data_IF_682369524359
#
_entry.id   IF_682369524359
#
_cell.length_a   1.000
_cell.length_b   1.000
_cell.length_c   1.000
_cell.angle_alpha   90.00
_cell.angle_beta   90.00
_cell.angle_gamma   90.00
#
_symmetry.space_group_name_H-M   'P 1'
#
loop_
_entity.id
_entity.type
_entity.pdbx_description
1 polymer ?
#
# COMPACT_ATOMS: atom_id res chain seq x y z
N UNK A 1 -4.70 20.45 32.81
CA UNK A 1 -5.88 19.62 32.66
C UNK A 1 -6.51 18.96 31.43
N UNK A 2 -5.59 18.43 30.82
CA UNK A 2 -6.59 18.14 29.46
C UNK A 2 -7.59 16.98 29.16
N UNK A 3 -8.81 16.81 28.56
CA UNK A 3 -9.83 15.84 27.88
C UNK A 3 -9.32 14.71 27.65
N UNK A 4 -9.24 13.41 28.37
CA UNK A 4 -8.89 12.35 27.92
C UNK A 4 -10.18 11.83 26.45
N UNK A 5 -9.64 12.22 25.18
CA UNK A 5 -10.43 11.31 24.08
C UNK A 5 -10.19 9.96 24.04
N UNK A 6 -11.29 9.39 24.74
CA UNK A 6 -11.42 7.90 24.71
C UNK A 6 -12.20 7.42 23.07
N UNK A 7 -11.20 7.16 22.38
CA UNK A 7 -11.46 6.16 20.74
C UNK A 7 -12.78 5.19 21.68
N UNK A 8 -13.82 5.22 22.13
CA UNK A 8 -14.48 4.04 21.70
C UNK A 8 -14.71 4.21 20.45
N UNK A 9 -14.41 3.44 19.58
CA UNK A 9 -14.80 2.79 17.95
C UNK A 9 -15.73 1.60 18.74
N UNK A 10 -16.80 1.81 19.19
CA UNK A 10 -18.01 0.43 18.75
C UNK A 10 -18.00 0.24 17.52
N UNK A 11 -17.19 -0.80 17.15
CA UNK A 11 -17.79 -1.25 15.98
C UNK A 11 -19.48 -1.57 16.38
N UNK A 12 -20.08 -0.74 15.58
CA UNK A 12 -21.62 -1.57 15.59
C UNK A 12 -21.35 -2.32 14.96
N UNK A 13 -21.39 -3.61 15.15
CA UNK A 13 -21.18 -5.02 13.84
C UNK A 13 -22.47 -5.09 13.55
N UNK A 14 -23.01 -4.35 12.47
CA UNK A 14 -24.39 -4.36 11.57
C UNK A 14 -24.50 -5.97 11.35
N UNK A 15 -26.19 -5.87 12.19
CA UNK A 15 -26.99 -6.97 12.11
C UNK A 15 -27.21 -7.86 11.00
N UNK A 16 -26.48 -7.18 9.74
CA UNK A 16 -26.19 -7.57 8.34
C UNK A 16 -25.04 -9.04 8.41
N UNK A 17 -24.25 -8.92 9.41
CA UNK A 17 -23.14 -10.03 9.35
C UNK A 17 -23.82 -11.53 9.56
N UNK A 18 -24.34 -11.38 10.57
CA UNK A 18 -24.92 -12.81 10.82
C UNK A 18 -26.56 -13.09 9.85
N UNK A 19 -27.14 -12.47 9.36
CA UNK A 19 -27.75 -12.69 8.16
C UNK A 19 -27.13 -13.28 7.07
N UNK A 20 -25.93 -12.92 6.49
CA UNK A 20 -25.06 -13.41 5.73
C UNK A 20 -24.12 -14.31 5.97
N UNK A 21 -23.85 -14.74 7.10
CA UNK A 21 -23.45 -15.72 7.74
C UNK A 21 -24.31 -17.28 7.50
N UNK A 22 -25.85 -16.57 8.18
CA UNK A 22 -26.98 -17.83 8.10
C UNK A 22 -27.48 -18.01 6.77
N UNK A 23 -26.84 -17.13 5.62
CA UNK A 23 -27.07 -17.02 4.00
C UNK A 23 -25.96 -17.93 3.49
N UNK A 24 -24.77 -18.53 4.20
CA UNK A 24 -23.67 -19.12 3.31
C UNK A 24 -23.47 -20.44 3.83
N UNK A 25 -24.17 -21.47 2.71
CA UNK A 25 -24.53 -22.49 3.32
C UNK A 25 -22.75 -23.34 3.11
N UNK A 26 -22.25 -22.68 3.03
CA UNK A 26 -20.75 -23.28 3.31
C UNK A 26 -20.11 -23.21 4.21
N UNK A 27 -19.09 -23.87 4.87
CA UNK A 27 -17.79 -23.82 6.10
C UNK A 27 -16.89 -23.27 5.90
N UNK A 28 -16.42 -22.57 6.67
CA UNK A 28 -15.00 -21.93 6.81
C UNK A 28 -14.39 -22.45 6.11
N UNK A 29 -14.10 -23.98 5.91
CA UNK A 29 -13.24 -25.14 5.04
C UNK A 29 -13.50 -24.52 3.73
N UNK A 30 -14.55 -24.86 3.58
CA UNK A 30 -15.08 -24.71 1.92
C UNK A 30 -14.76 -23.31 1.20
N UNK A 31 -14.69 -22.03 2.32
CA UNK A 31 -14.42 -20.94 1.41
C UNK A 31 -12.64 -20.61 1.60
N UNK A 32 -11.87 -21.40 2.69
CA UNK A 32 -10.26 -21.60 1.77
C UNK A 32 -10.33 -22.72 1.07
N UNK A 33 -10.63 -23.43 0.40
CA UNK A 33 -10.79 -24.37 -0.57
C UNK A 33 -10.85 -23.80 -1.12
N UNK A 34 -12.05 -22.66 -1.55
CA UNK A 34 -12.61 -21.90 -2.89
C UNK A 34 -11.10 -20.45 -3.19
N UNK A 35 -10.61 -20.55 -2.06
CA UNK A 35 -9.89 -19.63 -2.42
C UNK A 35 -8.07 -19.77 -2.68
N UNK A 36 -7.78 -20.92 -2.20
CA UNK A 36 -6.59 -20.72 -2.08
C UNK A 36 -5.92 -22.65 -2.65
N UNK A 37 -7.42 -22.80 -3.23
CA UNK A 37 -7.37 -24.37 -3.84
C UNK A 37 -6.40 -25.48 -2.53
N UNK A 38 -6.80 -26.74 -2.66
CA UNK A 38 -6.29 -28.09 -1.49
C UNK A 38 -5.27 -28.30 -1.28
N UNK A 39 -4.85 -28.46 -2.28
CA UNK A 39 -3.10 -28.35 -2.24
C UNK A 39 -2.37 -27.08 -1.55
N UNK A 40 -2.49 -25.63 -1.67
CA UNK A 40 -2.18 -24.51 -0.97
C UNK A 40 -2.56 -24.58 0.56
N UNK A 41 -3.80 -25.03 0.48
CA UNK A 41 -4.21 -25.69 2.19
C UNK A 41 -3.26 -26.50 2.76
N UNK A 42 -3.13 -27.77 1.94
CA UNK A 42 -2.79 -28.70 2.53
C UNK A 42 -1.48 -28.50 2.95
N UNK A 43 -0.53 -27.91 2.08
CA UNK A 43 0.85 -27.21 2.32
C UNK A 43 1.27 -25.95 3.43
N UNK A 44 0.17 -25.32 3.55
CA UNK A 44 -0.29 -23.95 4.58
C UNK A 44 -0.06 -25.03 6.03
N UNK A 45 -1.14 -25.92 6.19
CA UNK A 45 -1.00 -27.09 7.43
C UNK A 45 0.09 -27.61 7.78
N UNK A 46 0.53 -28.50 6.92
CA UNK A 46 2.22 -29.25 7.01
C UNK A 46 3.33 -28.06 7.00
N UNK A 47 3.19 -26.66 6.54
CA UNK A 47 3.87 -25.94 7.71
C UNK A 47 3.52 -25.43 8.75
N UNK A 48 2.65 -25.17 8.91
CA UNK A 48 2.18 -24.46 10.06
C UNK A 48 2.62 -25.80 11.64
N UNK A 49 2.47 -26.96 10.95
CA UNK A 49 2.42 -28.57 12.14
C UNK A 49 3.99 -28.14 12.14
N UNK A 50 5.13 -27.85 10.94
CA UNK A 50 6.34 -27.75 11.19
C UNK A 50 6.68 -26.97 11.68
N UNK A 51 6.43 -25.65 12.11
CA UNK A 51 6.64 -24.46 12.65
C UNK A 51 6.18 -24.69 14.46
N UNK A 52 5.09 -24.89 14.62
CA UNK A 52 4.16 -25.84 15.39
C UNK A 52 5.13 -25.89 16.75
N UNK A 53 5.83 -27.05 16.16
CA UNK A 53 6.74 -28.35 16.81
C UNK A 53 8.60 -27.73 16.91
N UNK A 54 8.35 -26.64 16.12
CA UNK A 54 10.02 -26.28 16.38
C UNK A 54 10.29 -24.72 17.28
N UNK A 55 11.06 -25.57 17.99
CA UNK A 55 11.29 -24.29 19.69
C UNK A 55 11.52 -22.61 19.00
N UNK A 56 12.35 -22.77 18.09
CA UNK A 56 12.74 -21.35 17.45
C UNK A 56 11.25 -20.03 17.25
N UNK A 57 10.46 -21.19 16.67
CA UNK A 57 9.61 -20.31 16.51
C UNK A 57 8.01 -20.52 17.75
N UNK A 58 8.25 -21.14 18.60
CA UNK A 58 7.51 -20.57 19.92
C UNK A 58 7.58 -18.91 20.37
N UNK A 59 5.88 -18.70 20.71
CA UNK A 59 6.13 -17.56 20.93
C UNK A 59 6.44 -17.12 22.32
N UNK A 60 7.58 -16.46 22.59
CA UNK A 60 8.06 -15.51 23.89
C UNK A 60 7.48 -14.17 23.64
N UNK A 61 6.27 -14.59 25.06
CA UNK A 61 5.60 -13.43 25.42
C UNK A 61 6.29 -12.49 26.55
N UNK A 62 7.45 -12.63 26.45
CA UNK A 62 8.57 -11.25 27.35
C UNK A 62 8.28 -9.69 26.49
N UNK A 63 8.46 -8.57 27.22
CA UNK A 63 8.78 -7.52 26.22
C UNK A 63 10.53 -7.78 26.12
N UNK A 64 10.60 -7.77 24.31
CA UNK A 64 11.87 -7.96 24.12
C UNK A 64 12.44 -6.35 23.67
N UNK A 65 13.96 -6.38 24.38
CA UNK A 65 14.18 -5.15 23.46
C UNK A 65 14.71 -5.45 22.23
N UNK A 66 15.20 -4.02 21.19
CA UNK A 66 15.24 -4.05 19.77
C UNK A 66 16.02 -5.36 19.53
N UNK A 67 17.22 -5.40 19.83
CA UNK A 67 17.90 -6.33 19.50
C UNK A 67 17.93 -7.67 19.73
N UNK A 68 17.33 -7.89 20.74
CA UNK A 68 16.74 -9.34 21.18
C UNK A 68 15.60 -9.82 20.06
N UNK A 69 14.49 -8.64 19.28
CA UNK A 69 13.96 -9.05 18.65
C UNK A 69 14.29 -9.10 17.02
N UNK A 70 15.38 -8.61 16.87
CA UNK A 70 15.83 -8.90 15.72
C UNK A 70 17.16 -10.27 15.30
N UNK A 71 17.42 -10.62 16.75
CA UNK A 71 18.10 -11.78 16.53
C UNK A 71 17.38 -13.04 16.83
N UNK A 72 16.30 -13.14 17.19
CA UNK A 72 15.27 -14.01 17.40
C UNK A 72 14.59 -14.27 15.86
N UNK A 73 14.23 -12.73 15.44
CA UNK A 73 13.91 -12.56 13.77
C UNK A 73 15.02 -13.39 12.64
N UNK A 74 16.00 -13.19 12.86
CA UNK A 74 17.32 -13.79 11.88
C UNK A 74 17.75 -14.99 12.41
N UNK A 75 17.34 -15.33 13.29
CA UNK A 75 17.26 -17.19 13.85
C UNK A 75 16.21 -17.94 13.10
N UNK A 76 14.74 -17.14 13.57
CA UNK A 76 13.97 -17.88 12.50
C UNK A 76 13.58 -17.51 11.42
N UNK A 77 14.34 -16.92 10.47
CA UNK A 77 14.54 -16.48 8.93
C UNK A 77 15.81 -17.82 8.31
N UNK A 78 16.68 -17.96 8.83
CA UNK A 78 17.29 -18.65 9.22
C UNK A 78 16.85 -20.41 9.06
N UNK A 79 16.21 -20.65 10.15
CA UNK A 79 15.62 -21.48 10.25
C UNK A 79 14.42 -22.25 8.80
N UNK A 80 13.65 -21.13 8.52
CA UNK A 80 12.66 -21.42 7.83
C UNK A 80 13.41 -21.44 6.46
N UNK A 81 14.88 -20.39 5.96
CA UNK A 81 15.76 -21.51 4.64
C UNK A 81 16.02 -23.02 4.39
N UNK A 82 16.13 -23.12 6.16
CA UNK A 82 16.38 -25.21 6.67
C UNK A 82 15.51 -25.94 5.93
N UNK A 83 14.45 -25.30 6.12
CA UNK A 83 12.83 -26.24 5.79
C UNK A 83 12.36 -26.64 4.44
N UNK A 84 13.04 -25.77 3.64
CA UNK A 84 13.43 -25.88 1.86
C UNK A 84 11.52 -26.33 1.83
N UNK A 85 10.86 -25.36 2.10
CA UNK A 85 9.40 -25.94 1.81
C UNK A 85 8.84 -25.14 0.47
N UNK A 86 9.50 -24.06 -0.07
CA UNK A 86 9.85 -24.20 -1.84
C UNK A 86 11.26 -24.41 -2.15
N UNK A 87 11.03 -25.48 -2.92
CA UNK A 87 11.78 -26.02 -3.87
C UNK A 87 11.95 -25.33 -5.21
N UNK A 88 12.87 -24.04 -5.69
CA UNK A 88 12.84 -23.29 -6.97
C UNK A 88 13.76 -24.28 -8.04
N UNK A 89 12.65 -25.57 -7.98
CA UNK A 89 13.43 -26.50 -9.37
C UNK A 89 12.48 -25.69 -10.91
N UNK A 90 13.55 -25.24 -11.54
CA UNK A 90 13.27 -23.93 -12.58
C UNK A 90 11.94 -24.23 -13.31
N UNK A 91 11.69 -22.58 -13.70
CA UNK A 91 10.16 -22.26 -13.95
C UNK A 91 9.25 -23.17 -14.93
N UNK A 92 9.28 -24.43 -15.27
CA UNK A 92 8.64 -24.90 -16.03
C UNK A 92 7.77 -25.67 -15.40
N UNK A 93 6.59 -24.83 -14.63
CA UNK A 93 5.09 -25.12 -14.15
C UNK A 93 4.41 -24.16 -15.52
N UNK A 94 3.96 -25.55 -16.59
CA UNK A 94 2.92 -24.91 -17.19
C UNK A 94 2.29 -24.90 -16.32
N UNK A 95 1.30 -22.99 -15.93
CA UNK A 95 -0.24 -22.86 -15.59
C UNK A 95 -1.11 -23.74 -16.27
N UNK A 96 -1.14 -24.98 -15.93
CA UNK A 96 -2.63 -25.74 -16.57
C UNK A 96 -3.55 -24.51 -15.65
N UNK A 97 -4.20 -23.76 -16.80
CA UNK A 97 -5.82 -22.91 -15.84
C UNK A 97 -6.66 -24.47 -16.04
N UNK A 98 -6.86 -24.48 -14.96
CA UNK A 98 -7.94 -25.72 -14.20
C UNK A 98 -9.26 -25.18 -15.05
N UNK A 99 -9.65 -26.37 -15.72
CA UNK A 99 -10.02 -25.89 -17.16
C UNK A 99 -11.80 -26.13 -16.93
N UNK A 100 -12.37 -25.56 -15.08
CA UNK A 100 -13.52 -25.18 -15.25
C UNK A 100 -13.88 -24.18 -13.91
N UNK A 101 -13.44 -22.87 -14.49
CA UNK A 101 -13.87 -21.82 -13.62
C UNK A 101 -15.55 -21.65 -13.45
N UNK A 102 -16.21 -22.08 -14.63
CA UNK A 102 -17.91 -22.32 -14.99
C UNK A 102 -18.02 -22.48 -13.79
N UNK A 103 -17.43 -24.15 -13.38
CA UNK A 103 -18.16 -24.94 -12.32
C UNK A 103 -18.58 -24.26 -10.90
N UNK A 104 -17.87 -23.37 -10.63
CA UNK A 104 -17.18 -22.55 -9.40
C UNK A 104 -18.28 -21.53 -9.27
N UNK A 105 -18.50 -20.84 -10.35
CA UNK A 105 -19.12 -19.82 -11.05
C UNK A 105 -20.54 -19.58 -10.57
N UNK A 106 -20.94 -21.39 -11.41
CA UNK A 106 -22.12 -21.54 -11.20
C UNK A 106 -23.11 -22.08 -9.79
N UNK A 107 -21.89 -22.13 -8.96
CA UNK A 107 -22.37 -22.92 -7.51
C UNK A 107 -22.42 -21.74 -6.89
N UNK A 108 -22.34 -20.36 -7.32
CA UNK A 108 -22.58 -18.75 -6.30
C UNK A 108 -24.18 -18.82 -6.73
N UNK A 109 -24.59 -18.47 -5.08
CA UNK A 109 -25.76 -18.28 -4.86
C UNK A 109 -26.57 -16.58 -4.62
N UNK A 110 -25.25 -15.64 -5.27
CA UNK A 110 -25.84 -14.46 -5.34
C UNK A 110 -24.80 -14.19 -6.44
N UNK A 111 -25.50 -13.24 -6.38
CA UNK A 111 -24.83 -11.93 -8.35
C UNK A 111 -23.60 -11.27 -7.35
N UNK A 112 -22.58 -11.60 -8.26
CA UNK A 112 -21.08 -10.94 -7.74
C UNK A 112 -21.00 -9.43 -8.43
N UNK A 113 -22.32 -9.02 -8.71
CA UNK A 113 -22.12 -7.65 -8.69
C UNK A 113 -23.09 -6.74 -7.71
N UNK A 114 -24.45 -7.25 -7.03
CA UNK A 114 -25.10 -7.05 -6.08
C UNK A 114 -23.79 -7.18 -4.29
N UNK A 115 -22.93 -8.30 -4.68
CA UNK A 115 -21.94 -7.86 -3.73
C UNK A 115 -20.88 -7.26 -3.54
N UNK A 116 -20.11 -6.73 -5.03
CA UNK A 116 -19.70 -5.37 -4.69
C UNK A 116 -20.10 -3.93 -4.92
N UNK A 117 -21.44 -4.05 -5.24
CA UNK A 117 -22.01 -2.89 -5.07
C UNK A 117 -22.13 -2.76 -3.59
N UNK A 118 -22.85 -3.85 -2.68
CA UNK A 118 -22.80 -3.81 -1.26
C UNK A 118 -21.34 -3.23 -0.23
N UNK A 119 -20.39 -4.26 -1.19
CA UNK A 119 -19.00 -3.86 -0.63
C UNK A 119 -18.59 -2.40 -0.74
N UNK A 120 -18.49 -1.89 -1.64
CA UNK A 120 -18.07 -0.60 -2.59
C UNK A 120 -18.56 0.71 -2.58
N UNK A 121 -20.13 0.19 -2.98
CA UNK A 121 -21.35 1.30 -3.57
C UNK A 121 -21.00 1.63 -5.06
N UNK A 122 -22.31 1.92 -5.48
CA UNK A 122 -22.65 2.23 -6.86
C UNK A 122 -21.48 2.94 -7.56
N UNK A 123 -21.32 4.34 -6.91
CA UNK A 123 -20.53 5.39 -6.93
C UNK A 123 -18.83 5.07 -7.30
N UNK A 124 -18.51 4.15 -6.46
CA UNK A 124 -17.37 3.76 -5.82
C UNK A 124 -16.77 2.99 -7.68
N UNK A 125 -17.46 2.42 -7.70
CA UNK A 125 -17.45 1.04 -8.79
C UNK A 125 -17.45 1.83 -9.90
N UNK A 126 -18.62 2.87 -10.21
CA UNK A 126 -18.51 3.44 -11.81
C UNK A 126 -17.53 4.75 -11.68
N UNK A 127 -17.20 5.06 -10.67
CA UNK A 127 -15.88 5.61 -10.66
C UNK A 127 -14.64 5.39 -11.14
N UNK A 128 -14.62 3.93 -10.32
CA UNK A 128 -13.33 3.19 -10.57
C UNK A 128 -13.13 2.62 -12.07
N UNK A 129 -14.24 2.17 -12.74
CA UNK A 129 -14.63 1.46 -13.85
C UNK A 129 -13.93 2.39 -15.36
N UNK A 130 -14.69 3.54 -15.10
CA UNK A 130 -14.03 4.94 -15.72
C UNK A 130 -12.92 5.03 -16.16
N UNK A 131 -12.17 5.32 -14.65
CA UNK A 131 -10.83 5.67 -14.79
C UNK A 131 -9.80 3.90 -15.49
N UNK A 132 -10.09 2.83 -14.94
CA UNK A 132 -9.54 1.69 -15.73
C UNK A 132 -9.95 1.80 -16.92
N UNK A 133 -11.62 1.94 -17.90
CA UNK A 133 -11.85 2.34 -18.87
C UNK A 133 -10.79 3.24 -20.35
N UNK A 134 -10.44 4.27 -19.18
CA UNK A 134 -9.58 5.09 -19.78
C UNK A 134 -8.19 4.96 -19.78
N UNK A 135 -7.76 4.12 -18.79
CA UNK A 135 -6.35 3.91 -18.94
C UNK A 135 -6.44 2.81 -19.87
N UNK A 136 -6.96 1.87 -19.86
CA UNK A 136 -7.39 0.76 -20.86
C UNK A 136 -7.31 0.93 -22.22
N UNK A 137 -8.04 1.87 -22.57
CA UNK A 137 -7.56 2.74 -24.24
C UNK A 137 -6.29 4.17 -24.44
N UNK A 138 -5.73 4.19 -23.57
CA UNK A 138 -4.32 4.65 -23.68
C UNK A 138 -3.39 3.87 -23.87
N UNK A 139 -2.28 4.63 -24.67
CA UNK A 139 -1.03 3.49 -25.25
C UNK A 139 0.09 4.17 -24.12
N UNK A 140 -0.18 4.98 -23.34
CA UNK A 140 0.65 5.00 -22.06
C UNK A 140 0.85 4.43 -21.16
N UNK A 141 -0.53 3.52 -20.85
CA UNK A 141 -0.91 2.64 -20.06
C UNK A 141 -1.10 1.16 -20.23
N UNK A 142 -0.47 0.95 -21.60
CA UNK A 142 -0.05 -0.16 -21.95
C UNK A 142 1.00 -1.10 -21.02
N UNK A 143 0.63 -2.33 -20.99
CA UNK A 143 1.71 -3.01 -19.94
C UNK A 143 3.00 -3.44 -20.78
N UNK A 144 3.81 -2.86 -20.14
CA UNK A 144 5.00 -3.53 -20.97
C UNK A 144 5.28 -5.05 -19.75
N UNK A 145 5.58 -6.04 -20.16
CA UNK A 145 6.00 -7.45 -19.48
C UNK A 145 7.39 -7.32 -19.38
N UNK A 146 8.26 -6.79 -20.38
CA UNK A 146 9.84 -7.04 -19.76
C UNK A 146 10.29 -6.32 -18.92
N UNK A 147 11.47 -7.35 -18.51
CA UNK A 147 12.28 -6.56 -17.20
C UNK A 147 12.85 -5.37 -17.65
N UNK A 148 12.53 -4.44 -17.21
CA UNK A 148 12.81 -2.78 -17.74
C UNK A 148 14.34 -2.51 -16.61
N UNK A 149 15.67 -1.32 -17.01
CA UNK A 149 16.16 -1.08 -16.42
C UNK A 149 15.67 0.07 -15.64
N UNK A 150 16.02 0.48 -14.48
CA UNK A 150 15.51 1.35 -13.70
C UNK A 150 15.13 2.71 -14.73
N UNK A 151 15.96 3.36 -15.29
CA UNK A 151 16.32 3.93 -15.85
C UNK A 151 14.95 4.25 -16.55
N UNK A 152 14.79 2.95 -17.88
CA UNK A 152 13.30 2.82 -18.64
C UNK A 152 11.73 2.91 -17.51
N UNK A 153 11.85 2.06 -16.01
CA UNK A 153 10.89 2.24 -15.31
C UNK A 153 11.01 3.80 -15.03
N UNK A 154 11.62 4.61 -14.53
CA UNK A 154 11.32 6.17 -14.15
C UNK A 154 10.75 6.98 -14.92
N UNK A 155 11.23 6.58 -16.71
CA UNK A 155 10.66 7.17 -17.62
C UNK A 155 9.35 6.96 -18.07
N UNK A 156 9.13 5.76 -18.10
CA UNK A 156 7.52 5.15 -17.90
C UNK A 156 7.19 6.09 -17.13
N UNK A 157 7.46 5.69 -15.63
CA UNK A 157 6.83 6.18 -14.60
C UNK A 157 6.52 7.88 -14.67
N UNK A 158 7.22 8.37 -15.26
CA UNK A 158 7.12 9.95 -15.40
C UNK A 158 6.12 10.44 -16.55
N UNK A 159 6.07 9.22 -17.61
CA UNK A 159 5.29 9.97 -18.63
C UNK A 159 3.51 9.15 -18.34
N UNK A 160 4.08 8.51 -17.35
CA UNK A 160 2.22 7.88 -17.20
C UNK A 160 1.75 9.46 -15.79
N UNK A 161 2.95 9.93 -15.08
CA UNK A 161 2.62 10.75 -14.31
C UNK A 161 1.35 11.53 -14.41
N UNK A 162 2.65 12.19 -15.74
CA UNK A 162 2.15 13.35 -16.69
C UNK A 162 0.73 13.31 -16.96
N UNK A 163 0.61 12.01 -17.80
CA UNK A 163 -0.82 11.88 -18.18
C UNK A 163 -1.77 11.56 -17.59
N UNK A 164 -1.74 10.99 -16.46
CA UNK A 164 -2.64 11.04 -14.93
C UNK A 164 -3.11 12.46 -14.78
N UNK A 165 -2.01 13.06 -14.57
CA UNK A 165 -2.52 14.77 -14.20
C UNK A 165 -3.61 15.33 -15.22
N UNK A 166 -3.03 15.07 -16.95
CA UNK A 166 -3.82 15.55 -17.75
C UNK A 166 -5.31 15.47 -18.35
N UNK A 167 -5.51 13.73 -17.54
CA UNK A 167 -6.74 13.58 -17.09
C UNK A 167 -8.26 14.24 -15.90
N UNK A 168 -6.76 15.01 -14.63
CA UNK A 168 -7.72 15.60 -13.61
C UNK A 168 -8.74 14.72 -12.95
N UNK A 169 -8.86 13.36 -12.69
CA UNK A 169 -9.80 12.56 -11.97
C UNK A 169 -9.91 12.58 -10.52
N UNK A 170 -8.81 13.49 -10.02
CA UNK A 170 -9.77 13.94 -8.70
C UNK A 170 -8.91 16.02 -8.77
N UNK A 171 -9.73 16.48 -9.01
CA UNK A 171 -9.33 17.79 -8.19
C UNK A 171 -8.88 17.96 -6.89
N UNK A 172 -8.03 18.62 -6.65
CA UNK A 172 -7.15 19.08 -4.98
C UNK A 172 -7.77 20.33 -4.66
N UNK A 173 -9.00 20.05 -3.91
CA UNK A 173 -9.52 21.34 -3.46
C UNK A 173 -9.46 21.50 -1.76
N UNK A 174 -7.71 21.40 -0.79
CA UNK A 174 -7.21 21.34 -0.19
C UNK A 174 -8.62 20.08 0.79
N UNK A 175 -8.77 20.55 1.71
CA UNK A 175 -9.64 20.16 2.76
C UNK A 175 -11.29 19.76 2.37
N UNK A 176 -11.60 19.91 0.91
CA UNK A 176 -12.87 20.00 0.37
C UNK A 176 -12.80 18.88 -0.86
N UNK A 177 -11.61 18.20 -0.32
CA UNK A 177 -11.24 17.19 -1.27
C UNK A 177 -12.14 15.95 -1.27
N UNK A 178 -12.80 15.23 -2.54
CA UNK A 178 -13.61 13.94 -1.60
C UNK A 178 -13.11 13.16 -1.27
N UNK A 179 -13.07 12.45 0.23
CA UNK A 179 -11.92 11.65 0.91
C UNK A 179 -12.37 10.28 0.11
N UNK A 180 -13.60 10.16 -0.29
CA UNK A 180 -13.90 8.54 -0.87
C UNK A 180 -13.49 8.71 -2.40
N UNK A 181 -13.55 9.51 -3.22
CA UNK A 181 -12.89 9.46 -4.44
C UNK A 181 -11.56 9.67 -4.97
N UNK A 182 -10.71 10.26 -3.60
CA UNK A 182 -9.13 9.81 -3.23
C UNK A 182 -8.88 8.31 -2.92
N UNK A 183 -9.18 7.73 -2.57
CA UNK A 183 -9.32 6.14 -1.73
C UNK A 183 -9.53 5.23 -3.31
N UNK A 184 -10.77 5.35 -3.89
CA UNK A 184 -10.99 5.02 -5.11
C UNK A 184 -9.79 4.87 -5.85
N UNK A 185 -9.70 6.19 -6.46
CA UNK A 185 -8.19 6.60 -7.27
C UNK A 185 -7.08 6.00 -7.19
N UNK A 186 -6.72 5.85 -5.49
CA UNK A 186 -5.41 5.82 -5.26
C UNK A 186 -5.41 4.06 -5.04
N UNK A 187 -6.72 3.06 -4.77
CA UNK A 187 -6.69 1.72 -5.16
C UNK A 187 -6.40 1.66 -6.33
N UNK A 188 -7.52 1.95 -7.41
CA UNK A 188 -6.96 2.10 -8.99
C UNK A 188 -5.59 1.89 -9.53
N UNK A 189 -4.72 3.44 -8.68
CA UNK A 189 -3.65 3.16 -9.19
C UNK A 189 -2.55 1.94 -8.21
N UNK A 190 -3.15 1.97 -7.02
CA UNK A 190 -2.14 0.36 -6.18
C UNK A 190 -1.73 -0.75 -7.16
N UNK A 191 -3.69 -1.09 -7.57
CA UNK A 191 -3.93 -2.26 -8.11
C UNK A 191 -3.40 -2.56 -9.66
N UNK A 192 -3.55 -0.84 -10.18
CA UNK A 192 -2.31 -1.00 -11.34
C UNK A 192 -0.75 -1.12 -11.18
N UNK A 193 -0.58 0.44 -10.88
CA UNK A 193 0.86 0.47 -10.79
C UNK A 193 1.79 0.64 -9.57
N UNK A 194 2.16 0.40 -8.95
CA UNK A 194 2.92 0.82 -7.42
C UNK A 194 3.70 1.99 -7.15
N UNK A 195 4.62 2.03 -8.36
CA UNK A 195 5.72 3.40 -8.84
C UNK A 195 4.74 4.15 -8.65
N UNK A 196 3.42 4.56 -9.72
CA UNK A 196 3.06 5.45 -9.69
C UNK A 196 1.78 5.43 -9.11
N UNK A 197 1.95 4.73 -8.09
CA UNK A 197 0.84 5.18 -6.63
C UNK A 197 1.62 5.55 -5.71
N UNK A 198 3.32 5.46 -5.67
CA UNK A 198 3.89 5.90 -4.76
C UNK A 198 4.40 7.23 -5.23
N UNK A 199 4.40 7.66 -6.19
CA UNK A 199 4.64 8.58 -6.84
C UNK A 199 3.25 10.15 -6.62
N UNK A 200 2.34 9.11 -6.56
CA UNK A 200 0.93 10.24 -6.56
C UNK A 200 1.11 10.59 -4.87
N UNK A 201 1.32 9.54 -3.72
CA UNK A 201 1.04 9.55 -2.41
C UNK A 201 2.44 10.76 -1.79
N UNK A 202 3.61 10.29 -2.27
CA UNK A 202 4.33 11.17 -2.15
C UNK A 202 4.36 13.03 -2.31
N UNK A 203 3.75 13.12 -3.51
CA UNK A 203 3.36 14.82 -3.80
C UNK A 203 2.50 15.00 -2.96
N UNK A 204 1.29 13.95 -2.81
CA UNK A 204 -0.37 14.35 -1.73
C UNK A 204 0.42 14.94 -0.38
N UNK A 205 1.13 13.80 0.06
CA UNK A 205 2.14 14.49 1.61
C UNK A 205 2.25 15.59 1.20
N UNK A 206 3.58 15.94 -0.24
CA UNK A 206 4.06 17.21 -0.41
C UNK A 206 2.72 18.24 0.04
N UNK A 207 2.19 18.45 -0.59
CA UNK A 207 0.78 19.09 -0.81
C UNK A 207 -0.08 19.70 0.73
N UNK A 208 0.20 18.36 1.03
CA UNK A 208 -0.63 18.43 2.24
C UNK A 208 -0.26 19.07 3.92
N UNK A 209 1.01 18.44 3.79
CA UNK A 209 2.40 19.23 4.68
C UNK A 209 2.20 20.94 4.44
N UNK A 210 2.02 21.09 3.45
CA UNK A 210 2.20 23.00 3.03
C UNK A 210 1.04 23.21 3.72
N UNK A 211 -0.03 22.46 3.11
CA UNK A 211 -1.39 23.34 3.31
C UNK A 211 -1.97 22.99 5.12
N UNK A 212 -1.39 22.29 5.62
CA UNK A 212 -1.43 22.12 7.17
C UNK A 212 -0.61 22.76 8.11
N UNK A 213 0.80 22.60 7.70
CA UNK A 213 1.71 23.49 8.32
C UNK A 213 1.98 24.95 7.86
N UNK A 214 1.44 25.40 6.77
CA UNK A 214 2.25 26.23 6.27
C UNK A 214 1.48 27.28 5.98
N UNK A 215 1.59 28.39 6.35
CA UNK A 215 1.22 30.30 6.50
C UNK A 215 0.77 30.89 5.16
N UNK A 216 -0.40 31.48 5.02
CA UNK A 216 -0.52 32.27 3.82
C UNK A 216 0.42 32.87 2.69
N UNK A 217 1.84 32.63 3.22
CA UNK A 217 3.00 33.14 2.63
C UNK A 217 3.54 31.58 1.15
N UNK A 218 2.85 30.60 1.98
CA UNK A 218 2.49 29.29 0.92
C UNK A 218 1.65 29.04 0.11
N UNK A 219 0.66 29.67 -0.35
CA UNK A 219 -0.34 29.83 -1.20
C UNK A 219 0.06 29.74 -2.89
N UNK A 220 1.20 30.46 -3.02
CA UNK A 220 1.54 30.32 -4.58
C UNK A 220 2.33 29.17 -4.46
N UNK A 221 2.63 28.38 -3.75
CA UNK A 221 3.50 26.95 -3.65
C UNK A 221 2.46 25.74 -3.82
N UNK A 222 1.27 26.24 -2.90
CA UNK A 222 -0.01 25.18 -3.09
C UNK A 222 -0.34 25.44 -4.19
N UNK A 223 -1.11 26.70 -4.98
CA UNK A 223 -1.78 26.71 -6.23
C UNK A 223 -0.30 26.31 -7.49
N UNK A 224 0.98 26.69 -7.42
CA UNK A 224 1.80 25.61 -8.24
C UNK A 224 1.93 24.22 -8.26
N UNK A 225 1.81 23.46 -6.69
CA UNK A 225 1.55 22.00 -6.72
C UNK A 225 0.08 21.70 -7.56
N UNK A 226 -1.04 21.95 -7.31
CA UNK A 226 -2.28 21.73 -8.21
C UNK A 226 -2.36 22.03 -9.90
N UNK A 227 -1.42 23.08 -10.46
CA UNK A 227 -1.02 22.97 -11.34
C UNK A 227 0.06 21.85 -12.33
N UNK A 228 0.53 21.25 -11.39
CA UNK A 228 1.91 20.60 -11.46
C UNK A 228 3.32 20.73 -12.04
N UNK A 229 3.33 22.30 -11.64
CA UNK A 229 4.96 23.30 -12.00
C UNK A 229 5.45 22.80 -10.68
N UNK A 230 5.13 22.38 -9.29
CA UNK A 230 6.02 22.11 -8.60
C UNK A 230 5.62 20.76 -7.92
N UNK A 231 6.48 19.84 -8.14
CA UNK A 231 6.52 18.31 -7.60
C UNK A 231 7.43 18.22 -6.38
N UNK A 232 6.77 17.94 -5.62
CA UNK A 232 7.68 17.74 -4.19
C UNK A 232 7.90 16.53 -3.57
N UNK A 233 8.95 16.38 -2.44
CA UNK A 233 9.19 15.29 -1.70
C UNK A 233 9.06 15.56 -0.60
N UNK A 234 8.96 14.23 0.29
CA UNK A 234 9.00 14.71 1.51
C UNK A 234 9.96 13.83 2.33
N UNK A 235 11.26 14.93 2.75
CA UNK A 235 12.69 14.33 3.33
C UNK A 235 12.80 14.89 4.76
N UNK A 236 12.08 13.16 5.42
CA UNK A 236 12.02 13.31 6.78
C UNK A 236 13.23 11.79 7.55
N UNK A 237 13.19 11.12 7.02
CA UNK A 237 14.01 9.96 7.06
C UNK A 237 15.24 10.15 6.76
N UNK A 238 16.19 9.66 7.84
CA UNK A 238 18.01 9.82 7.72
C UNK A 238 18.45 8.23 8.02
N UNK A 239 19.40 8.10 7.00
CA UNK A 239 20.20 7.02 7.13
C UNK A 239 20.30 5.89 8.80
N UNK A 240 19.99 6.44 9.73
CA UNK A 240 20.18 6.26 11.13
C UNK A 240 18.63 6.25 11.75
N UNK A 241 18.08 7.19 11.48
CA UNK A 241 16.60 7.46 12.01
C UNK A 241 15.50 7.56 11.03
N UNK A 242 14.93 6.54 11.53
CA UNK A 242 13.52 6.48 10.18
C UNK A 242 12.25 6.14 11.60
N UNK A 243 12.53 5.46 12.45
CA UNK A 243 11.71 5.32 13.27
C UNK A 243 11.20 5.81 14.40
N UNK A 244 12.74 6.71 15.25
CA UNK A 244 12.81 7.49 16.16
C UNK A 244 13.56 8.55 15.15
N UNK A 245 12.18 9.60 14.94
CA UNK A 245 11.81 10.80 14.50
C UNK A 245 12.75 12.16 15.69
N UNK A 246 12.75 11.71 16.39
CA UNK A 246 12.58 12.62 17.65
C UNK A 246 14.17 12.11 17.74
N UNK A 247 15.05 11.82 16.89
CA UNK A 247 16.44 11.66 17.22
C UNK A 247 17.08 11.75 15.70
N UNK A 248 16.45 12.71 15.00
CA UNK A 248 16.93 12.91 13.69
C UNK A 248 18.13 14.30 13.95
N UNK A 249 19.41 14.50 13.13
CA UNK A 249 20.55 15.03 13.61
C UNK A 249 21.00 15.79 12.60
N UNK A 250 19.95 16.21 11.46
CA UNK A 250 19.96 17.28 10.29
C UNK A 250 19.38 18.57 11.41
N UNK A 251 20.29 19.84 11.32
CA UNK A 251 19.96 20.68 12.01
C UNK A 251 19.73 21.66 11.44
N UNK A 252 18.89 22.97 11.88
CA UNK A 252 18.18 23.81 11.12
C UNK A 252 18.69 25.24 12.00
N UNK A 253 19.49 26.14 11.98
CA UNK A 253 19.98 27.28 13.07
C UNK A 253 19.12 28.17 12.01
N UNK A 254 18.92 29.49 12.96
CA UNK A 254 18.58 30.56 12.55
C UNK A 254 19.92 31.51 12.49
N UNK A 255 20.35 31.86 11.29
CA UNK A 255 21.60 33.09 11.47
C UNK A 255 20.99 34.04 10.38
N UNK A 256 21.39 35.18 10.79
CA UNK A 256 21.31 36.61 10.01
C UNK A 256 19.76 36.50 8.94
N UNK A 257 18.92 36.29 9.70
CA UNK A 257 17.48 36.68 9.12
C UNK A 257 17.71 35.32 7.70
N UNK A 258 18.14 33.86 7.97
CA UNK A 258 18.03 32.49 7.27
C UNK A 258 18.07 31.62 7.95
N UNK A 259 17.21 30.50 7.97
CA UNK A 259 17.26 29.26 8.26
C UNK A 259 18.55 28.35 7.28
N UNK A 260 19.49 28.25 8.26
CA UNK A 260 21.24 27.24 7.49
C UNK A 260 20.61 25.78 8.34
N UNK A 261 20.47 25.20 7.10
CA UNK A 261 20.22 23.66 7.30
C UNK A 261 21.48 23.08 7.39
N UNK A 262 21.69 21.93 8.03
CA UNK A 262 23.29 21.26 8.46
C UNK A 262 23.28 19.85 8.36
N UNK A 263 23.69 18.98 7.53
CA UNK A 263 23.86 17.36 7.84
C UNK A 263 25.01 17.39 8.16
N UNK A 264 25.23 16.87 9.48
CA UNK A 264 26.46 16.87 10.24
C UNK A 264 27.81 15.76 9.76
N UNK A 265 26.94 14.39 9.35
CA UNK A 265 27.60 13.56 8.80
C UNK A 265 26.99 12.60 7.86
N UNK A 266 27.49 11.66 7.53
CA UNK A 266 26.69 10.39 6.07
C UNK A 266 25.43 10.04 6.68
N UNK A 267 25.23 9.77 8.14
CA UNK A 267 24.16 8.79 8.79
C UNK A 267 23.23 9.64 8.83
N UNK A 268 23.31 11.15 9.41
CA UNK A 268 22.63 12.40 8.92
C UNK A 268 21.83 12.10 7.56
N UNK A 269 22.26 11.85 6.39
CA UNK A 269 22.18 12.10 4.98
C UNK A 269 20.58 11.55 5.20
N UNK A 270 20.06 12.27 4.19
CA UNK A 270 18.57 12.10 4.10
C UNK A 270 18.23 11.18 3.21
N UNK A 271 17.18 10.07 3.14
CA UNK A 271 17.37 9.00 2.50
C UNK A 271 15.89 8.32 2.32
N UNK A 272 15.25 7.32 1.05
CA UNK A 272 14.15 7.31 0.55
C UNK A 272 13.12 8.41 0.87
N UNK A 273 13.55 9.45 0.52
CA UNK A 273 12.40 10.32 0.08
C UNK A 273 12.29 10.33 -1.38
N UNK A 274 11.31 9.66 -1.96
CA UNK A 274 10.53 9.84 -3.52
C UNK A 274 10.37 10.69 -3.53
N UNK A 275 10.70 10.84 -4.91
CA UNK A 275 10.57 12.35 -5.85
C UNK A 275 11.80 12.88 -5.66
N UNK A 276 13.00 12.79 -5.05
CA UNK A 276 14.02 12.95 -4.79
C UNK A 276 15.31 12.48 -5.57
N UNK A 277 14.91 12.98 -7.14
CA UNK A 277 15.96 12.90 -8.47
C UNK A 277 16.78 13.57 -8.47
#
# INVERSE_FOLDING_TARGET
MMPSYQLTASLQINGNLLKYQQMAKFSSCDLQEWLYGSESIQFKNKMFEILRNDNVFVRDWRILTMNESRQICNQRWKQLLNYNFIKFDGLNASLEINGNLLKYQQMAKFSSCDLQEWLYGSESIQFKNKIFEILRNDNVFVRDWRILTMNESRQICNQRWKQLLNYNFIKFDGLKTNSERFVDFTEVLESYDQSLATKFYINAIFYITILSMGTNRHQQILEKCMNNEIVGCFCLTELSHGSDVNSIRTECHYDKGQFVMHTPDDEAMKCWAGNLD
#
